data_IF_802140040559
#
_entry.id   IF_802140040559
#
_cell.length_a   1.000
_cell.length_b   1.000
_cell.length_c   1.000
_cell.angle_alpha   90.00
_cell.angle_beta   90.00
_cell.angle_gamma   90.00
#
_symmetry.space_group_name_H-M   'P 1'
#
loop_
_entity.id
_entity.type
_entity.pdbx_description
1 polymer ?
#
# COMPACT_ATOMS: atom_id res chain seq x y z
N UNK A 1 18.54 4.56 -10.28
CA UNK A 1 17.99 3.25 -10.80
C UNK A 1 16.10 3.59 -10.82
N UNK A 2 15.51 3.22 -11.74
CA UNK A 2 13.84 3.37 -11.93
C UNK A 2 13.15 2.27 -11.28
N UNK A 3 12.35 2.77 -9.94
CA UNK A 3 11.54 1.51 -9.17
C UNK A 3 10.63 1.02 -10.24
N UNK A 4 10.78 -0.77 -10.68
CA UNK A 4 9.56 -0.76 -11.28
C UNK A 4 7.99 -1.13 -10.55
N UNK A 5 6.90 -1.57 -10.91
CA UNK A 5 5.96 -2.17 -10.03
C UNK A 5 5.48 -3.15 -10.27
N UNK A 6 5.17 -4.78 -9.57
CA UNK A 6 4.65 -5.65 -10.00
C UNK A 6 3.03 -5.28 -10.55
N UNK A 7 2.72 -5.48 -11.45
CA UNK A 7 1.57 -5.40 -12.57
C UNK A 7 0.49 -5.48 -11.35
N UNK A 8 0.02 -6.91 -10.88
CA UNK A 8 -0.88 -7.32 -10.01
C UNK A 8 -0.97 -6.06 -8.47
N UNK A 9 -0.02 -5.99 -7.96
CA UNK A 9 0.60 -4.85 -7.20
C UNK A 9 -0.09 -3.29 -7.33
N UNK A 10 0.35 -3.01 -8.80
CA UNK A 10 -0.27 -1.74 -8.95
C UNK A 10 -1.61 -1.66 -9.27
N UNK A 11 -2.14 -2.76 -10.13
CA UNK A 11 -3.50 -2.70 -9.57
C UNK A 11 -4.66 -2.06 -8.89
N UNK A 12 -3.91 -3.09 -7.52
CA UNK A 12 -4.55 -2.88 -6.61
C UNK A 12 -4.06 -1.87 -5.53
N UNK A 13 -3.50 -1.40 -5.53
CA UNK A 13 -3.13 0.05 -5.57
C UNK A 13 -4.32 0.91 -5.95
N UNK A 14 -4.59 0.70 -7.42
CA UNK A 14 -5.06 1.73 -7.96
C UNK A 14 -6.65 1.89 -6.95
N UNK A 15 -6.94 0.52 -7.03
CA UNK A 15 -8.30 -0.24 -6.62
C UNK A 15 -8.16 0.19 -4.70
N UNK A 16 -7.36 -0.30 -3.75
CA UNK A 16 -7.27 0.64 -2.27
C UNK A 16 -7.31 2.04 -2.96
N UNK A 17 -7.01 2.97 -3.63
CA UNK A 17 -6.85 4.61 -3.57
C UNK A 17 -8.40 5.04 -4.05
N UNK A 18 -9.07 4.17 -4.71
CA UNK A 18 -10.30 4.19 -5.10
C UNK A 18 -11.50 4.15 -3.96
N UNK A 19 -10.97 3.59 -2.85
CA UNK A 19 -11.80 3.67 -1.49
C UNK A 19 -11.39 4.74 -0.56
N UNK A 20 -10.10 5.26 -0.57
CA UNK A 20 -10.13 6.79 -0.05
C UNK A 20 -10.83 8.11 -0.65
N UNK A 21 -11.72 8.39 0.49
CA UNK A 21 -12.11 9.90 -0.53
C UNK A 21 -11.59 11.00 -0.94
N UNK A 22 -12.12 11.09 -2.04
CA UNK A 22 -11.54 11.83 -3.06
C UNK A 22 -10.82 13.10 -3.30
N UNK A 23 -10.74 13.55 -1.79
CA UNK A 23 -9.98 14.97 -1.25
C UNK A 23 -8.81 14.48 -0.87
N UNK A 24 -8.65 13.27 -0.34
CA UNK A 24 -7.38 13.09 0.04
C UNK A 24 -6.49 11.87 -0.98
N UNK A 25 -7.19 11.60 -1.99
CA UNK A 25 -6.79 10.38 -2.68
C UNK A 25 -5.53 10.78 -3.53
N UNK A 26 -5.67 12.08 -3.78
CA UNK A 26 -4.26 12.48 -4.42
C UNK A 26 -2.63 12.37 -3.50
N UNK A 27 -2.54 13.26 -2.21
CA UNK A 27 -2.08 13.16 -1.21
C UNK A 27 -1.91 11.14 -0.48
N UNK A 28 -2.86 10.31 -0.72
CA UNK A 28 -2.48 9.17 -0.28
C UNK A 28 -1.50 8.44 -1.40
N UNK A 29 -2.05 8.74 -2.48
CA UNK A 29 -1.19 8.21 -3.96
C UNK A 29 0.16 8.62 -3.46
N UNK A 30 0.70 9.60 -3.23
CA UNK A 30 1.95 10.28 -3.41
C UNK A 30 2.37 9.62 -2.13
N UNK A 31 1.83 9.85 -0.97
CA UNK A 31 2.72 9.34 0.35
C UNK A 31 3.38 7.95 0.56
N UNK A 32 2.02 7.04 0.15
CA UNK A 32 1.78 5.48 -0.20
C UNK A 32 3.19 4.70 -1.54
N UNK A 33 2.58 5.40 -2.45
CA UNK A 33 3.84 5.37 -3.70
C UNK A 33 5.48 5.45 -2.96
N UNK A 34 5.58 6.81 -2.38
CA UNK A 34 6.53 7.09 -2.11
C UNK A 34 7.38 6.46 -1.15
N UNK A 35 6.89 5.71 0.23
CA UNK A 35 6.64 4.98 1.21
C UNK A 35 7.44 3.58 0.52
N UNK A 36 6.46 2.54 -0.62
CA UNK A 36 6.61 1.57 -0.64
C UNK A 36 8.06 1.81 -1.84
N UNK A 37 8.03 2.64 -2.55
CA UNK A 37 9.10 2.37 -3.66
C UNK A 37 10.75 3.05 -2.06
N UNK A 38 10.27 3.50 -0.88
CA UNK A 38 11.59 3.90 -0.25
C UNK A 38 11.85 2.60 0.12
N UNK A 39 10.96 1.50 0.50
CA UNK A 39 11.08 0.27 1.28
C UNK A 39 11.76 -0.52 0.62
N UNK A 40 11.63 -0.45 -0.91
CA UNK A 40 11.98 -1.41 -2.31
C UNK A 40 13.78 -0.91 -2.08
N UNK A 41 13.87 0.62 -2.00
CA UNK A 41 15.39 1.08 -2.27
C UNK A 41 16.16 0.51 -0.97
N UNK A 42 15.48 0.90 0.03
CA UNK A 42 16.16 0.83 1.53
C UNK A 42 16.81 -0.85 1.32
N UNK A 43 15.89 -1.90 0.79
CA UNK A 43 16.15 -3.43 0.63
C UNK A 43 17.48 -3.61 -0.40
N UNK A 44 17.53 -2.60 -1.16
CA UNK A 44 18.36 -2.85 -2.38
C UNK A 44 17.63 -3.46 -3.58
N UNK A 45 16.37 -3.44 -3.75
CA UNK A 45 15.61 -4.27 -4.33
C UNK A 45 15.50 -3.12 -5.80
N UNK A 46 14.36 -3.92 -6.85
CA UNK A 46 14.36 -2.25 -7.50
C UNK A 46 12.73 -3.01 -7.97
N UNK A 47 11.76 -3.56 -7.33
CA UNK A 47 10.71 -4.12 -7.79
C UNK A 47 9.54 -3.54 -6.44
N UNK A 48 8.62 -2.75 -6.60
CA UNK A 48 7.27 -2.74 -5.40
C UNK A 48 6.54 -3.97 -5.67
N UNK A 49 6.66 -5.07 -4.30
CA UNK A 49 5.73 -5.90 -4.64
C UNK A 49 4.68 -5.41 -3.30
N UNK A 50 3.64 -6.48 -3.28
CA UNK A 50 2.07 -6.54 -2.68
C UNK A 50 2.37 -6.24 -0.86
N UNK A 51 3.83 -6.80 -0.94
CA UNK A 51 4.07 -6.49 1.07
C UNK A 51 4.41 -5.01 1.12
N UNK A 52 5.53 -4.44 -0.05
CA UNK A 52 6.15 -3.64 -0.01
C UNK A 52 4.69 -2.63 -0.14
N UNK A 53 3.50 -2.48 -0.29
CA UNK A 53 2.62 -1.66 -0.60
C UNK A 53 1.55 -1.97 0.75
N UNK A 54 1.47 -3.09 1.53
CA UNK A 54 0.66 -3.37 2.36
C UNK A 54 1.43 -2.64 3.49
N UNK A 55 2.74 -2.23 3.73
CA UNK A 55 3.99 -2.00 4.57
C UNK A 55 3.83 -0.54 4.41
N UNK A 56 3.53 0.13 3.55
CA UNK A 56 3.56 1.49 3.01
C UNK A 56 1.89 1.93 3.49
N UNK A 57 1.12 1.49 3.42
CA UNK A 57 -0.29 1.91 3.66
C UNK A 57 -0.31 1.83 5.29
N UNK A 58 0.26 0.55 6.41
CA UNK A 58 0.23 0.53 7.41
C UNK A 58 0.53 1.57 8.20
N UNK A 59 2.07 2.28 7.37
CA UNK A 59 2.91 3.36 7.80
C UNK A 59 2.08 4.73 7.66
N UNK A 60 1.48 5.12 6.43
CA UNK A 60 1.06 5.96 5.71
C UNK A 60 -0.41 6.49 6.65
N UNK A 61 -1.09 5.49 6.56
CA UNK A 61 -2.43 5.41 7.11
C UNK A 61 -2.64 5.77 8.67
N UNK A 62 -3.11 6.88 9.40
CA UNK A 62 -3.25 6.79 10.92
C UNK A 62 -4.03 6.03 11.61
N UNK A 63 -3.43 5.77 12.22
CA UNK A 63 -4.08 4.66 13.81
C UNK A 63 -5.54 4.22 13.47
N UNK A 64 -6.23 5.60 13.63
CA UNK A 64 -7.53 5.52 13.59
C UNK A 64 -8.15 5.15 12.77
N UNK A 65 -7.75 4.66 11.27
CA UNK A 65 -8.17 4.27 9.90
C UNK A 65 -7.42 3.25 9.49
N UNK A 66 -6.85 2.92 10.47
CA UNK A 66 -6.25 1.05 9.75
C UNK A 66 -7.42 0.48 9.80
N UNK A 67 -8.73 0.30 11.11
CA UNK A 67 -9.81 -0.61 10.72
C UNK A 67 -10.72 -0.84 9.26
N UNK A 68 -10.95 0.58 8.82
CA UNK A 68 -11.70 0.66 6.85
C UNK A 68 -10.77 0.18 6.09
N UNK A 69 -9.33 0.92 6.62
CA UNK A 69 -8.37 0.42 5.51
C UNK A 69 -8.05 -1.28 5.62
N UNK A 70 -7.69 -1.84 6.76
CA UNK A 70 -7.85 -3.52 6.74
C UNK A 70 -9.19 -4.06 6.30
N UNK A 71 -10.24 -3.40 6.42
CA UNK A 71 -11.33 -4.19 5.35
C UNK A 71 -11.53 -3.60 3.80
N UNK A 72 -10.80 -2.95 3.46
CA UNK A 72 -10.83 -2.29 2.37
C UNK A 72 -9.68 -3.76 1.25
N UNK A 73 -8.65 -4.10 2.14
CA UNK A 73 -7.90 -5.06 1.67
C UNK A 73 -8.64 -6.22 1.62
N UNK A 74 -9.15 -6.81 3.05
CA UNK A 74 -10.01 -7.96 2.53
C UNK A 74 -10.77 -8.14 1.50
N UNK A 75 -11.34 -7.17 0.90
CA UNK A 75 -11.89 -7.21 0.41
C UNK A 75 -12.02 -7.20 -1.36
N UNK A 76 -10.49 -6.87 -1.12
CA UNK A 76 -9.54 -7.04 -2.91
C UNK A 76 -8.75 -8.18 -2.75
N UNK A 77 -9.09 -9.03 -1.49
CA UNK A 77 -8.26 -10.19 -1.42
C UNK A 77 -7.13 -9.98 -1.04
N UNK A 78 -6.42 -9.13 -0.28
CA UNK A 78 -4.98 -8.58 0.13
C UNK A 78 -5.40 -9.39 1.65
N UNK A 79 -4.49 -10.41 1.94
CA UNK A 79 -4.35 -10.81 3.29
C UNK A 79 -3.15 -10.18 3.69
N UNK A 80 -3.47 -9.05 4.34
CA UNK A 80 -2.26 -8.42 5.38
C UNK A 80 -1.69 -9.07 6.10
N UNK A 81 -1.97 -10.13 6.76
CA UNK A 81 -1.63 -11.35 7.81
C UNK A 81 -0.14 -12.05 7.90
N UNK A 82 -0.79 -12.24 6.47
CA UNK A 82 0.95 -12.97 6.06
C UNK A 82 2.03 -11.89 5.74
N UNK A 83 1.94 -10.89 5.89
CA UNK A 83 3.49 -9.52 5.80
C UNK A 83 3.30 -8.97 7.77
N UNK A 84 2.44 -9.35 8.30
CA UNK A 84 3.03 -9.41 10.03
C UNK A 84 2.22 -8.45 10.95
N UNK A 85 1.17 -7.83 9.91
CA UNK A 85 -0.01 -7.06 10.16
C UNK A 85 -0.83 -7.84 11.35
N UNK A 86 -1.11 -7.33 12.48
CA UNK A 86 -2.29 -7.82 13.32
C UNK A 86 -3.62 -7.53 12.81
N UNK A 87 -4.70 -8.79 12.95
CA UNK A 87 -6.07 -8.41 12.79
C UNK A 87 -6.53 -7.01 13.39
#
# INVERSE_FOLDING_TARGET
MSINWETTTKEKFGQLLEKVPVFLRAMAREKVAKKAEAIVTQEGRVQVTEKDLVDAFFVETPFGFHGPMKTDMEALGIDYTKYGHAR
#
